data_IF_932747810361
#
_entry.id   IF_932747810361
#
_cell.length_a   1.000
_cell.length_b   1.000
_cell.length_c   1.000
_cell.angle_alpha   90.00
_cell.angle_beta   90.00
_cell.angle_gamma   90.00
#
_symmetry.space_group_name_H-M   'P 1'
#
loop_
_entity.id
_entity.type
_entity.pdbx_description
1 polymer ?
#
# COMPACT_ATOMS: atom_id res chain seq x y z
N UNK A 1 -15.95 -5.69 37.99
CA UNK A 1 -17.62 -5.62 36.85
C UNK A 1 -17.34 -6.35 35.62
N UNK A 2 -16.71 -7.46 35.48
CA UNK A 2 -16.90 -7.84 33.71
C UNK A 2 -17.74 -8.84 33.79
N UNK A 3 -18.64 -8.82 32.62
CA UNK A 3 -20.02 -9.72 32.48
C UNK A 3 -19.45 -10.79 31.96
N UNK A 4 -18.73 -12.39 32.69
CA UNK A 4 -18.35 -13.39 32.55
C UNK A 4 -19.18 -14.23 31.70
N UNK A 5 -20.58 -13.81 31.37
CA UNK A 5 -21.77 -14.86 30.74
C UNK A 5 -21.30 -14.47 29.00
N UNK A 6 -21.21 -15.59 28.52
CA UNK A 6 -20.86 -15.16 26.86
C UNK A 6 -21.95 -15.30 26.36
N UNK A 7 -23.04 -15.58 26.81
CA UNK A 7 -24.24 -15.64 26.39
C UNK A 7 -25.19 -14.19 26.62
N UNK A 8 -25.03 -13.86 27.97
CA UNK A 8 -25.46 -12.35 28.07
C UNK A 8 -24.69 -11.52 27.10
N UNK A 9 -23.28 -11.69 27.01
CA UNK A 9 -22.52 -10.92 25.88
C UNK A 9 -23.02 -11.25 24.38
N UNK A 10 -23.12 -11.83 24.04
CA UNK A 10 -23.99 -12.12 22.86
C UNK A 10 -25.44 -11.66 22.69
N UNK A 11 -26.39 -11.87 23.82
CA UNK A 11 -27.67 -11.36 23.84
C UNK A 11 -27.19 -9.99 23.51
N UNK A 12 -26.47 -8.75 24.43
CA UNK A 12 -26.70 -7.44 24.51
C UNK A 12 -25.81 -7.05 23.29
N UNK A 13 -24.92 -7.66 23.08
CA UNK A 13 -24.48 -7.56 21.57
C UNK A 13 -25.26 -7.44 20.18
N UNK A 14 -26.06 -8.42 20.36
CA UNK A 14 -27.18 -8.21 19.60
C UNK A 14 -28.20 -7.05 19.33
N UNK A 15 -28.40 -6.60 20.35
CA UNK A 15 -29.18 -5.61 20.94
C UNK A 15 -28.67 -3.97 20.89
N UNK A 16 -27.72 -4.01 20.73
CA UNK A 16 -26.64 -3.07 20.36
C UNK A 16 -26.72 -2.28 18.93
N UNK A 17 -26.54 -3.63 17.92
CA UNK A 17 -26.42 -3.45 16.53
C UNK A 17 -27.80 -2.00 15.89
N UNK A 18 -28.65 -2.45 16.20
CA UNK A 18 -30.13 -1.64 15.66
C UNK A 18 -29.96 0.07 16.25
N UNK A 19 -29.41 -0.09 17.93
CA UNK A 19 -28.96 1.65 17.91
C UNK A 19 -28.21 2.54 17.08
N UNK A 20 -26.92 1.11 16.87
CA UNK A 20 -25.80 2.03 15.66
C UNK A 20 -26.32 2.41 15.05
N UNK A 21 -26.53 1.37 14.45
CA UNK A 21 -27.85 1.75 12.59
C UNK A 21 -28.27 2.87 12.46
N UNK A 22 -29.17 2.91 13.49
CA UNK A 22 -29.88 4.50 13.72
C UNK A 22 -29.35 5.28 13.92
N UNK A 23 -28.37 5.72 14.53
CA UNK A 23 -27.60 7.21 14.96
C UNK A 23 -26.74 7.31 13.39
N UNK A 24 -26.78 6.57 12.13
CA UNK A 24 -26.14 6.79 10.78
C UNK A 24 -27.46 7.33 10.03
N UNK A 25 -28.42 7.60 10.58
CA UNK A 25 -29.77 8.33 9.86
C UNK A 25 -29.48 9.49 10.12
N UNK A 26 -29.17 10.53 11.71
CA UNK A 26 -29.17 11.49 11.87
C UNK A 26 -28.53 12.51 11.14
N UNK A 27 -28.51 13.87 11.66
CA UNK A 27 -27.51 14.67 10.68
C UNK A 27 -25.79 14.56 10.33
N UNK A 28 -24.99 14.65 9.66
CA UNK A 28 -23.77 14.32 9.29
C UNK A 28 -23.01 14.58 10.60
N UNK A 29 -23.43 15.73 11.24
CA UNK A 29 -22.43 15.48 12.28
C UNK A 29 -22.60 15.03 13.38
N UNK A 30 -23.60 14.35 13.69
CA UNK A 30 -24.24 13.12 14.67
C UNK A 30 -23.60 12.15 13.93
N UNK A 31 -23.52 11.83 12.59
CA UNK A 31 -22.88 10.71 12.23
C UNK A 31 -21.72 10.31 12.50
N UNK A 32 -20.95 11.79 12.05
CA UNK A 32 -19.56 11.67 12.46
C UNK A 32 -19.22 11.28 13.25
N UNK A 33 -19.36 11.65 14.36
CA UNK A 33 -19.53 11.41 16.22
C UNK A 33 -19.91 9.94 16.17
N UNK A 34 -20.54 9.52 15.95
CA UNK A 34 -21.45 8.10 15.75
C UNK A 34 -20.22 6.94 15.09
N UNK A 35 -19.86 7.67 14.11
CA UNK A 35 -18.74 6.34 13.55
C UNK A 35 -17.68 6.45 13.75
N UNK A 36 -17.59 7.58 14.56
CA UNK A 36 -15.79 7.69 15.26
C UNK A 36 -15.87 6.80 16.80
N UNK A 37 -16.87 6.74 17.17
CA UNK A 37 -17.32 5.66 18.89
C UNK A 37 -17.61 4.50 17.99
N UNK A 38 -18.30 4.16 16.98
CA UNK A 38 -18.65 2.59 16.34
C UNK A 38 -16.99 2.30 15.82
N UNK A 39 -16.26 2.95 15.37
CA UNK A 39 -15.05 2.67 14.81
C UNK A 39 -14.24 2.50 16.23
N UNK A 40 -14.35 2.30 17.80
CA UNK A 40 -13.95 1.96 18.92
C UNK A 40 -14.58 1.00 18.98
N UNK A 41 -15.77 0.88 18.94
CA UNK A 41 -16.59 -0.38 19.13
C UNK A 41 -15.99 -1.62 18.11
N UNK A 42 -16.19 -1.22 16.97
CA UNK A 42 -15.87 -2.77 15.93
C UNK A 42 -14.36 -2.78 16.50
N UNK A 43 -13.40 -2.18 17.00
CA UNK A 43 -11.97 -2.70 17.45
C UNK A 43 -11.90 -3.86 18.24
N UNK A 44 -13.06 -3.05 19.53
CA UNK A 44 -13.13 -3.40 20.83
C UNK A 44 -13.63 -4.89 20.40
N UNK A 45 -14.68 -5.01 19.61
CA UNK A 45 -15.83 -5.90 19.53
C UNK A 45 -16.30 -6.29 17.64
N UNK A 46 -15.59 -6.38 17.21
CA UNK A 46 -15.74 -6.79 15.44
C UNK A 46 -17.16 -7.29 15.29
N UNK A 47 -17.26 -8.07 16.26
CA UNK A 47 -18.84 -9.24 15.91
C UNK A 47 -20.16 -8.66 16.07
N UNK A 48 -20.55 -7.38 16.61
CA UNK A 48 -21.43 -6.45 16.51
C UNK A 48 -22.34 -6.36 15.80
N UNK A 49 -21.55 -6.04 14.51
CA UNK A 49 -21.69 -5.26 13.23
C UNK A 49 -21.26 -6.16 11.82
N UNK A 50 -20.91 -7.36 12.28
CA UNK A 50 -20.52 -7.72 10.80
C UNK A 50 -21.23 -8.42 9.97
N UNK A 51 -23.00 -8.11 10.15
CA UNK A 51 -23.81 -8.19 8.88
C UNK A 51 -24.41 -6.86 8.95
N UNK A 52 -24.03 -6.16 9.30
CA UNK A 52 -24.34 -4.61 8.57
C UNK A 52 -23.81 -3.62 7.97
N UNK A 53 -22.61 -4.69 7.29
CA UNK A 53 -21.65 -3.62 6.13
C UNK A 53 -22.70 -3.02 5.46
N UNK A 54 -23.50 -3.01 4.83
CA UNK A 54 -24.23 -2.75 3.42
C UNK A 54 -24.62 -0.65 4.41
N UNK A 55 -24.80 -0.83 5.87
CA UNK A 55 -25.15 0.67 6.39
C UNK A 55 -23.96 1.47 6.49
N UNK A 56 -22.83 1.10 6.19
CA UNK A 56 -21.56 2.11 6.14
C UNK A 56 -21.07 2.53 4.55
N UNK A 57 -22.05 1.79 3.49
CA UNK A 57 -21.85 2.34 2.55
C UNK A 57 -21.88 3.72 2.36
N UNK A 58 -21.03 3.98 1.48
CA UNK A 58 -21.26 6.02 1.40
C UNK A 58 -22.44 6.04 0.20
N UNK A 59 -23.03 7.44 0.87
CA UNK A 59 -24.13 8.00 -0.31
C UNK A 59 -23.28 8.77 -1.20
N UNK A 60 -23.90 9.05 -2.51
CA UNK A 60 -23.33 10.60 -2.85
C UNK A 60 -23.04 11.74 -2.25
N UNK A 61 -24.58 11.94 -1.63
CA UNK A 61 -24.52 12.97 -0.65
C UNK A 61 -23.94 13.41 0.76
N UNK A 62 -23.31 12.13 1.22
CA UNK A 62 -22.18 11.78 2.00
C UNK A 62 -20.94 12.99 2.29
N UNK A 63 -21.05 14.05 3.59
CA UNK A 63 -19.47 14.61 3.24
C UNK A 63 -18.62 14.24 3.37
N UNK A 64 -17.36 14.32 2.97
CA UNK A 64 -16.26 13.94 2.88
C UNK A 64 -15.68 13.06 4.00
N UNK A 65 -15.67 13.70 4.99
CA UNK A 65 -15.33 13.14 6.75
C UNK A 65 -15.84 12.26 6.48
N UNK A 66 -17.96 11.80 6.46
CA UNK A 66 -18.30 11.02 6.52
C UNK A 66 -17.87 9.81 5.76
N UNK A 67 -17.60 10.15 4.93
CA UNK A 67 -17.19 9.29 3.58
C UNK A 67 -16.00 8.52 4.00
N UNK A 68 -14.93 9.07 4.36
CA UNK A 68 -14.08 8.89 5.18
C UNK A 68 -13.88 7.75 6.34
N UNK A 69 -14.75 8.36 7.21
CA UNK A 69 -14.97 7.29 8.34
C UNK A 69 -15.69 5.99 8.16
N UNK A 70 -16.55 6.33 7.11
CA UNK A 70 -17.26 5.32 6.81
C UNK A 70 -16.44 4.03 5.93
N UNK A 71 -15.42 4.76 5.36
CA UNK A 71 -14.58 3.37 4.56
C UNK A 71 -13.69 2.60 5.95
N UNK A 72 -13.27 3.60 6.90
CA UNK A 72 -12.31 2.90 7.61
C UNK A 72 -13.02 1.62 8.39
N UNK A 73 -14.40 1.73 8.40
CA UNK A 73 -15.22 1.08 9.23
C UNK A 73 -15.35 -0.17 8.22
N UNK A 74 -15.48 -0.01 6.81
CA UNK A 74 -16.21 -1.00 6.12
C UNK A 74 -14.50 -2.00 6.30
N UNK A 75 -13.42 -1.60 6.15
CA UNK A 75 -12.46 -2.16 6.02
C UNK A 75 -12.50 -3.12 7.37
N UNK A 76 -12.30 -2.34 8.48
CA UNK A 76 -12.40 -3.06 9.51
C UNK A 76 -13.94 -4.18 9.56
N UNK A 77 -15.23 -4.70 9.19
CA UNK A 77 -16.20 -5.22 8.89
C UNK A 77 -15.97 -6.19 7.57
N UNK A 78 -14.66 -6.13 6.94
CA UNK A 78 -14.26 -6.98 5.70
C UNK A 78 -14.09 -8.14 6.04
N UNK A 79 -14.35 -9.10 5.67
CA UNK A 79 -14.36 -10.35 6.06
C UNK A 79 -14.55 -11.39 4.42
N UNK A 80 -13.93 -12.61 4.56
CA UNK A 80 -14.26 -13.74 3.38
C UNK A 80 -15.66 -13.69 2.83
N UNK A 81 -16.67 -13.32 4.01
CA UNK A 81 -18.41 -13.47 3.59
C UNK A 81 -18.92 -12.34 2.50
N UNK A 82 -17.94 -11.42 2.74
CA UNK A 82 -18.43 -9.82 1.75
C UNK A 82 -17.71 -9.32 1.22
N UNK A 83 -16.64 -9.71 0.97
CA UNK A 83 -15.22 -8.75 0.37
C UNK A 83 -15.96 -9.01 -1.01
N UNK A 84 -16.23 -9.45 -1.67
CA UNK A 84 -16.83 -9.24 -3.54
C UNK A 84 -17.66 -8.40 -3.03
N UNK A 85 -18.23 -7.68 -2.28
CA UNK A 85 -19.63 -6.83 -2.01
C UNK A 85 -18.40 -4.92 -1.66
N UNK A 86 -17.74 -5.14 -0.91
CA UNK A 86 -16.99 -4.37 -0.62
C UNK A 86 -15.79 -3.96 -1.60
N UNK A 87 -15.20 -5.05 -2.52
CA UNK A 87 -14.97 -4.86 -3.99
C UNK A 87 -15.17 -4.26 -4.95
N UNK A 88 -16.29 -4.54 -4.99
CA UNK A 88 -17.54 -3.82 -5.96
C UNK A 88 -17.63 -2.20 -5.63
N UNK A 89 -17.66 -1.94 -4.26
CA UNK A 89 -18.10 -0.78 -3.67
C UNK A 89 -17.33 -0.06 -3.96
N UNK A 90 -15.50 -0.50 -3.20
CA UNK A 90 -14.77 0.59 -3.74
C UNK A 90 -14.27 0.55 -5.14
N UNK A 91 -14.20 -0.33 -5.80
CA UNK A 91 -14.08 0.16 -7.58
C UNK A 91 -15.05 1.37 -7.81
N UNK A 92 -16.22 1.48 -7.56
CA UNK A 92 -16.90 2.60 -7.79
C UNK A 92 -16.50 3.76 -7.62
N UNK A 93 -16.11 3.96 -6.06
CA UNK A 93 -15.71 4.89 -5.44
C UNK A 93 -14.41 5.31 -5.60
N UNK A 94 -13.25 4.37 -6.33
CA UNK A 94 -11.77 4.71 -7.18
C UNK A 94 -12.97 5.71 -8.95
N UNK A 95 -14.19 5.49 -8.86
CA UNK A 95 -14.44 6.67 -10.04
C UNK A 95 -14.95 8.10 -9.98
N UNK A 96 -14.88 7.82 -8.79
CA UNK A 96 -15.74 9.47 -8.39
C UNK A 96 -14.68 10.50 -8.62
N UNK A 97 -15.09 12.04 -8.19
CA UNK A 97 -14.62 13.00 -8.83
C UNK A 97 -13.52 13.61 -7.72
N UNK A 98 -13.70 12.95 -6.40
CA UNK A 98 -13.07 13.93 -5.61
C UNK A 98 -11.46 12.73 -5.69
N UNK A 99 -10.78 13.49 -5.47
CA UNK A 99 -8.98 12.89 -5.72
C UNK A 99 -9.03 12.10 -4.36
N UNK A 100 -9.06 12.71 -3.38
CA UNK A 100 -8.17 12.25 -2.35
C UNK A 100 -9.50 10.77 -1.54
N UNK A 101 -10.66 10.93 -2.21
CA UNK A 101 -11.46 9.85 -1.65
C UNK A 101 -10.98 8.90 -2.55
N UNK A 102 -11.15 9.11 -3.85
CA UNK A 102 -10.47 8.00 -4.90
C UNK A 102 -9.15 7.21 -4.34
N UNK A 103 -8.42 8.08 -3.95
CA UNK A 103 -7.16 7.82 -3.66
C UNK A 103 -7.49 6.57 -2.02
N UNK A 104 -8.03 7.17 -1.43
CA UNK A 104 -8.17 6.55 -0.34
C UNK A 104 -9.13 5.31 -0.12
N UNK A 105 -9.62 5.39 -1.38
CA UNK A 105 -10.51 3.87 -1.89
C UNK A 105 -9.60 2.95 -2.52
N UNK A 106 -8.59 3.13 -3.11
CA UNK A 106 -7.41 2.81 -3.67
C UNK A 106 -6.66 1.72 -2.51
N UNK A 107 -6.62 2.54 -1.63
CA UNK A 107 -5.53 2.08 -0.59
C UNK A 107 -6.58 1.25 0.18
N UNK A 108 -7.71 1.27 0.11
CA UNK A 108 -8.93 0.58 0.98
C UNK A 108 -8.47 -0.76 0.46
N UNK A 109 -8.59 -1.10 -0.75
CA UNK A 109 -8.23 -2.75 -1.89
C UNK A 109 -7.16 -2.92 -1.16
N UNK A 110 -6.34 -2.32 -1.29
CA UNK A 110 -4.70 -3.13 -0.69
C UNK A 110 -4.92 -3.68 0.67
N UNK A 111 -5.53 -2.68 1.73
CA UNK A 111 -5.49 -3.20 3.11
C UNK A 111 -6.90 -4.54 2.94
N UNK A 112 -7.17 -4.65 1.88
CA UNK A 112 -8.44 -5.60 2.41
C UNK A 112 -7.67 -6.93 1.84
N UNK A 113 -6.26 -6.47 0.67
CA UNK A 113 -5.74 -7.64 0.33
C UNK A 113 -4.52 -8.16 1.23
N UNK A 114 -3.86 -7.06 2.37
CA UNK A 114 -3.10 -7.53 3.22
C UNK A 114 -3.87 -8.47 4.03
N UNK A 115 -5.20 -7.88 4.93
CA UNK A 115 -5.97 -8.56 5.84
C UNK A 115 -6.44 -9.79 5.53
N UNK A 116 -7.25 -10.20 3.81
CA UNK A 116 -7.64 -10.81 3.66
C UNK A 116 -6.96 -11.94 2.56
N UNK A 117 -5.87 -12.70 3.10
CA UNK A 117 -5.42 -13.48 2.32
C UNK A 117 -6.21 -14.02 0.61
N UNK A 118 -7.27 -14.71 0.69
CA UNK A 118 -8.27 -15.66 0.13
C UNK A 118 -8.82 -14.28 -1.00
N UNK A 119 -8.82 -13.03 -0.41
CA UNK A 119 -9.61 -12.00 -1.17
C UNK A 119 -8.11 -10.84 -2.35
N UNK A 120 -6.75 -11.35 -2.03
CA UNK A 120 -5.75 -10.64 -2.58
C UNK A 120 -5.46 -10.71 -4.08
N UNK A 121 -5.95 -12.17 -4.42
CA UNK A 121 -6.08 -12.38 -6.22
C UNK A 121 -6.84 -11.49 -6.67
N UNK A 122 -8.37 -11.38 -6.05
CA UNK A 122 -9.55 -10.46 -6.51
C UNK A 122 -8.99 -8.85 -6.31
N UNK A 123 -8.40 -8.73 -5.45
CA UNK A 123 -8.16 -7.30 -4.93
C UNK A 123 -6.99 -7.03 -6.24
N UNK A 124 -5.82 -7.83 -6.41
CA UNK A 124 -5.19 -7.41 -7.83
C UNK A 124 -5.84 -7.10 -9.12
N UNK A 125 -6.81 -7.88 -9.45
CA UNK A 125 -7.67 -7.77 -10.67
C UNK A 125 -8.02 -6.37 -10.27
N UNK A 126 -9.00 -5.95 -9.54
CA UNK A 126 -9.47 -4.67 -9.64
C UNK A 126 -8.63 -3.66 -9.46
N UNK A 127 -7.24 -3.84 -8.88
CA UNK A 127 -6.15 -2.81 -9.41
C UNK A 127 -5.24 -2.84 -10.30
N UNK A 128 -5.55 -3.93 -11.09
CA UNK A 128 -5.75 -4.01 -12.64
C UNK A 128 -6.46 -3.27 -13.71
N UNK A 129 -7.73 -3.44 -13.00
CA UNK A 129 -8.52 -2.99 -14.03
C UNK A 129 -8.81 -1.37 -14.03
N UNK A 130 -8.77 -0.90 -12.28
CA UNK A 130 -8.13 1.00 -12.20
C UNK A 130 -6.98 1.05 -12.78
N UNK A 131 -5.65 0.26 -12.81
CA UNK A 131 -4.64 0.75 -13.96
C UNK A 131 -4.90 1.00 -15.66
N UNK A 132 -5.81 0.24 -15.84
CA UNK A 132 -6.14 0.05 -17.20
C UNK A 132 -7.06 1.53 -17.66
N UNK A 133 -7.85 2.07 -16.41
CA UNK A 133 -8.68 3.35 -16.49
C UNK A 133 -7.56 4.35 -17.72
N UNK A 134 -6.14 4.42 -16.86
CA UNK A 134 -5.32 5.38 -17.77
C UNK A 134 -5.35 6.85 -16.95
N UNK A 135 -6.24 6.66 -15.75
CA UNK A 135 -6.24 8.29 -14.80
C UNK A 135 -5.10 8.05 -14.13
N UNK A 136 -4.19 8.73 -14.35
CA UNK A 136 -2.78 8.97 -13.98
C UNK A 136 -2.59 9.03 -12.03
N UNK A 137 -3.54 10.03 -11.19
CA UNK A 137 -3.64 9.56 -10.25
C UNK A 137 -3.91 8.68 -9.22
N UNK A 138 -4.46 7.54 -10.14
CA UNK A 138 -5.39 6.21 -9.67
C UNK A 138 -4.11 5.21 -10.16
N UNK A 139 -4.13 5.57 -11.16
CA UNK A 139 -2.34 4.49 -11.57
C UNK A 139 -1.68 4.14 -10.88
N UNK A 140 -0.93 5.73 -10.03
CA UNK A 140 -0.39 6.25 -9.32
C UNK A 140 -0.15 5.41 -7.77
N UNK A 141 -1.63 5.66 -7.60
CA UNK A 141 -1.99 5.00 -6.12
C UNK A 141 -1.69 3.66 -6.05
N UNK A 142 -2.44 3.31 -7.32
CA UNK A 142 -2.50 1.14 -7.58
C UNK A 142 -1.26 0.99 -7.22
N UNK A 143 -0.05 1.73 -7.94
CA UNK A 143 1.08 1.15 -7.92
C UNK A 143 1.69 0.93 -6.29
N UNK A 144 1.84 1.94 -5.90
CA UNK A 144 1.79 2.13 -4.28
C UNK A 144 1.47 0.78 -3.74
N UNK A 145 -0.19 0.84 -4.07
CA UNK A 145 -0.98 -0.22 -2.94
C UNK A 145 0.04 -2.03 -3.72
N UNK A 146 0.22 -1.68 -4.95
CA UNK A 146 0.63 -3.04 -5.22
C UNK A 146 1.89 -3.46 -4.37
N UNK A 147 2.74 -2.72 -4.60
CA UNK A 147 4.04 -2.70 -3.56
C UNK A 147 3.80 -3.13 -2.40
N UNK A 148 2.91 -2.60 -1.89
CA UNK A 148 2.46 -3.43 -0.33
C UNK A 148 2.21 -4.51 -0.16
N UNK A 149 1.59 -5.12 -1.39
CA UNK A 149 0.63 -6.49 -1.51
C UNK A 149 1.77 -7.55 -1.68
N UNK A 150 3.17 -6.76 -2.98
CA UNK A 150 4.36 -8.07 -3.29
C UNK A 150 4.90 -7.89 -1.45
N UNK A 151 4.88 -6.77 -1.04
CA UNK A 151 5.76 -6.65 0.47
C UNK A 151 5.21 -8.53 1.20
N UNK A 152 3.61 -8.32 1.32
CA UNK A 152 2.89 -9.13 1.75
C UNK A 152 3.23 -10.69 1.59
N UNK A 153 3.22 -10.62 0.15
CA UNK A 153 2.81 -12.17 -0.31
C UNK A 153 3.80 -11.82 -1.67
N UNK A 154 5.28 -12.06 -0.84
CA UNK A 154 6.09 -12.35 -2.51
C UNK A 154 6.10 -13.66 -3.30
N UNK A 155 7.08 -13.29 -4.70
CA UNK A 155 6.73 -14.43 -5.49
C UNK A 155 5.25 -14.79 -5.68
N UNK A 156 4.06 -14.32 -5.57
CA UNK A 156 2.62 -14.67 -6.19
C UNK A 156 2.24 -14.29 -7.16
N UNK A 157 2.57 -13.28 -7.28
CA UNK A 157 1.60 -12.40 -8.37
C UNK A 157 2.54 -11.80 -9.30
N UNK A 158 3.68 -12.39 -9.97
CA UNK A 158 4.89 -11.57 -10.39
C UNK A 158 4.40 -11.71 -12.00
N UNK A 159 3.38 -12.22 -12.68
CA UNK A 159 1.97 -11.73 -13.99
C UNK A 159 2.15 -9.95 -13.63
N UNK A 160 1.71 -9.56 -12.70
CA UNK A 160 1.44 -7.71 -12.54
C UNK A 160 2.51 -7.18 -13.26
N UNK A 161 3.75 -8.10 -12.98
CA UNK A 161 5.04 -6.54 -12.68
C UNK A 161 5.06 -6.16 -14.31
N UNK A 162 4.34 -7.09 -15.53
CA UNK A 162 4.69 -6.41 -17.44
C UNK A 162 4.29 -5.37 -17.45
N UNK A 163 2.57 -5.70 -16.92
CA UNK A 163 1.40 -4.40 -16.79
C UNK A 163 1.79 -3.13 -16.36
N UNK A 164 2.47 -3.25 -14.87
CA UNK A 164 3.26 -2.17 -14.12
C UNK A 164 3.74 -1.76 -14.86
N UNK A 165 5.08 -2.03 -15.84
CA UNK A 165 6.15 -1.58 -15.98
C UNK A 165 6.02 -0.37 -17.64
N UNK A 166 4.83 -1.54 -18.48
CA UNK A 166 3.61 -0.76 -19.22
C UNK A 166 3.26 0.84 -19.18
N UNK A 167 2.87 1.49 -17.96
CA UNK A 167 2.39 2.61 -17.34
C UNK A 167 3.55 3.23 -16.71
N UNK A 168 4.87 3.29 -16.68
CA UNK A 168 6.12 3.90 -16.36
C UNK A 168 5.65 5.84 -16.74
N UNK A 169 5.10 5.36 -17.95
CA UNK A 169 5.60 7.19 -18.64
C UNK A 169 4.31 7.86 -17.25
N UNK A 170 3.29 7.20 -16.80
CA UNK A 170 2.29 8.03 -15.93
C UNK A 170 2.67 7.95 -14.41
N UNK A 171 4.30 7.71 -13.99
CA UNK A 171 4.59 8.38 -13.17
C UNK A 171 4.86 9.52 -12.72
N UNK A 172 4.25 10.61 -11.88
CA UNK A 172 5.02 11.94 -11.59
C UNK A 172 5.28 11.71 -10.25
N UNK A 173 4.62 11.12 -9.08
CA UNK A 173 4.95 11.32 -7.81
C UNK A 173 5.65 10.52 -7.41
N UNK A 174 6.68 11.33 -6.41
CA UNK A 174 7.25 10.76 -5.40
C UNK A 174 7.52 9.05 -5.29
N UNK A 175 6.13 9.22 -4.23
CA UNK A 175 6.11 7.50 -3.57
C UNK A 175 6.01 6.66 -4.73
N UNK A 176 4.79 7.10 -5.85
CA UNK A 176 4.62 5.58 -7.01
C UNK A 176 5.74 5.55 -7.76
N UNK A 177 6.80 6.59 -7.77
CA UNK A 177 8.10 6.39 -8.60
C UNK A 177 9.20 5.68 -7.26
N UNK A 178 9.25 5.79 -6.57
CA UNK A 178 9.98 4.94 -5.22
C UNK A 178 9.44 3.63 -5.61
N UNK A 179 8.10 3.77 -5.27
CA UNK A 179 7.27 1.95 -5.34
C UNK A 179 7.57 1.34 -6.59
N UNK A 180 7.50 1.90 -7.62
CA UNK A 180 7.89 1.43 -8.96
C UNK A 180 9.33 1.32 -9.02
N UNK A 181 10.65 1.58 -8.65
CA UNK A 181 11.64 1.07 -8.27
C UNK A 181 12.13 0.42 -7.58
N UNK A 182 11.13 0.15 -6.09
CA UNK A 182 11.47 -0.54 -5.27
C UNK A 182 11.22 -2.05 -6.22
N UNK A 183 9.93 -2.21 -6.75
CA UNK A 183 9.10 -3.54 -7.37
C UNK A 183 10.52 -3.88 -8.62
N UNK A 184 11.07 -2.78 -9.72
CA UNK A 184 11.86 -3.22 -10.42
C UNK A 184 13.80 -4.01 -9.46
N UNK A 185 13.56 -3.25 -8.43
CA UNK A 185 14.75 -3.67 -7.84
C UNK A 185 14.45 -4.79 -7.27
N UNK A 186 13.93 -5.16 -6.43
CA UNK A 186 13.16 -6.05 -5.82
C UNK A 186 13.14 -7.94 -6.91
N UNK A 187 12.57 -7.11 -8.35
CA UNK A 187 12.01 -8.49 -8.95
C UNK A 187 12.97 -8.39 -10.26
N UNK A 188 14.52 -7.66 -10.00
CA UNK A 188 14.93 -7.34 -11.32
C UNK A 188 15.58 -8.88 -11.91
N UNK A 189 15.50 -10.25 -11.26
CA UNK A 189 15.48 -11.29 -11.47
C UNK A 189 14.69 -12.03 -12.73
N UNK A 190 13.35 -11.31 -12.52
CA UNK A 190 12.50 -11.70 -13.40
C UNK A 190 11.92 -10.78 -14.25
N UNK A 191 12.61 -9.49 -14.27
CA UNK A 191 12.79 -8.32 -15.18
C UNK A 191 13.86 -8.55 -16.37
N UNK A 192 13.54 -8.33 -17.61
CA UNK A 192 14.83 -8.99 -18.92
C UNK A 192 15.22 -7.59 -18.64
N UNK A 193 14.67 -6.75 -18.76
CA UNK A 193 15.21 -5.19 -19.36
C UNK A 193 14.63 -4.48 -18.00
N UNK A 194 15.40 -4.69 -16.30
CA UNK A 194 15.42 -4.32 -15.48
C UNK A 194 16.69 -3.26 -15.57
N UNK A 195 17.59 -3.11 -16.13
CA UNK A 195 18.54 -2.38 -16.02
C UNK A 195 18.28 -1.09 -17.24
N UNK A 196 17.90 -1.27 -18.42
CA UNK A 196 16.80 0.07 -19.16
C UNK A 196 16.07 0.58 -18.11
N UNK A 197 15.18 0.11 -17.73
CA UNK A 197 14.05 0.44 -17.15
C UNK A 197 14.75 1.29 -15.81
N UNK A 198 15.65 1.27 -15.13
CA UNK A 198 16.16 1.55 -13.94
C UNK A 198 17.40 2.61 -14.36
N UNK A 199 17.92 2.53 -15.60
CA UNK A 199 18.96 3.82 -16.19
C UNK A 199 18.33 5.22 -16.51
N UNK A 200 16.88 4.70 -16.97
CA UNK A 200 15.65 5.86 -17.15
C UNK A 200 15.57 6.86 -16.13
N UNK A 201 15.71 6.37 -15.17
CA UNK A 201 15.53 7.03 -13.44
C UNK A 201 16.57 7.57 -13.18
N UNK A 202 17.92 7.00 -13.63
CA UNK A 202 19.43 7.15 -13.65
C UNK A 202 19.61 8.68 -14.19
N UNK A 203 19.05 8.91 -14.88
CA UNK A 203 19.45 10.57 -15.86
C UNK A 203 18.98 11.74 -15.48
N UNK A 204 17.42 11.42 -14.75
CA UNK A 204 16.91 12.94 -13.48
C UNK A 204 17.60 12.37 -11.95
N UNK A 205 18.53 11.93 -11.59
CA UNK A 205 18.53 11.49 -10.76
C UNK A 205 18.59 12.32 -9.49
N UNK A 206 19.00 13.69 -10.03
CA UNK A 206 19.17 14.74 -9.20
C UNK A 206 18.50 15.61 -8.89
N UNK A 207 17.64 15.82 -9.94
CA UNK A 207 16.36 16.06 -10.11
C UNK A 207 14.82 15.59 -8.97
N UNK A 208 15.03 14.31 -9.01
CA UNK A 208 14.41 13.32 -7.85
C UNK A 208 14.96 13.60 -6.48
N UNK A 209 13.48 13.58 -5.75
CA UNK A 209 13.37 13.82 -4.51
C UNK A 209 14.12 12.51 -3.59
N UNK A 210 14.89 12.80 -2.86
CA UNK A 210 15.63 11.91 -1.62
C UNK A 210 14.58 10.41 -1.52
N UNK A 211 14.02 10.71 -1.41
CA UNK A 211 12.93 9.16 -1.46
C UNK A 211 12.89 8.06 -2.25
N UNK A 212 13.05 9.23 -3.89
CA UNK A 212 13.32 8.05 -4.78
C UNK A 212 14.67 7.91 -5.63
N UNK A 213 15.60 8.76 -4.84
CA UNK A 213 17.11 8.77 -4.88
C UNK A 213 17.45 7.45 -3.94
N UNK A 214 17.58 7.50 -2.86
CA UNK A 214 17.85 6.29 -1.93
C UNK A 214 16.92 5.03 -2.62
N UNK A 215 16.25 5.51 -3.40
CA UNK A 215 14.96 3.80 -3.43
C UNK A 215 15.81 3.57 -4.85
N UNK A 216 16.47 4.54 -5.81
CA UNK A 216 17.28 3.87 -7.03
C UNK A 216 18.79 3.69 -6.57
N UNK A 217 19.04 3.87 -5.72
CA UNK A 217 20.27 3.47 -5.54
C UNK A 217 20.46 2.41 -4.41
N UNK A 218 19.44 1.72 -3.72
CA UNK A 218 19.13 0.44 -3.06
C UNK A 218 18.63 -0.83 -4.23
N UNK A 219 17.92 -0.44 -5.13
CA UNK A 219 17.34 -0.63 -6.38
C UNK A 219 18.67 -1.18 -7.42
N UNK A 220 19.51 -0.55 -7.55
CA UNK A 220 20.63 -0.58 -8.60
C UNK A 220 21.64 -1.45 -7.63
N UNK A 221 21.58 -1.40 -6.85
CA UNK A 221 22.51 -2.15 -5.63
C UNK A 221 21.92 -3.38 -5.79
N UNK A 222 20.85 -3.90 -5.23
CA UNK A 222 19.91 -4.92 -5.47
C UNK A 222 20.01 -5.74 -7.05
N UNK A 223 20.07 -5.23 -8.32
CA UNK A 223 20.75 -4.99 -9.73
C UNK A 223 22.01 -5.68 -9.63
N UNK A 224 22.64 -5.01 -9.26
CA UNK A 224 24.20 -5.63 -9.52
C UNK A 224 24.77 -6.68 -8.84
N UNK A 225 23.38 -6.55 -7.61
CA UNK A 225 24.20 -8.07 -7.05
C UNK A 225 23.44 -9.17 -7.45
N UNK A 226 22.51 -8.95 -8.12
CA UNK A 226 21.44 -10.36 -9.28
C UNK A 226 22.55 -10.68 -10.10
N UNK A 227 22.80 -9.24 -11.43
CA UNK A 227 23.15 -9.42 -12.37
C UNK A 227 24.47 -8.84 -12.99
N UNK A 228 25.88 -9.29 -11.78
CA UNK A 228 26.97 -8.19 -12.30
C UNK A 228 27.75 -7.99 -13.38
N UNK A 229 27.71 -8.48 -14.33
CA UNK A 229 28.43 -9.03 -15.83
C UNK A 229 28.06 -7.27 -16.23
N UNK A 230 27.36 -7.05 -16.42
CA UNK A 230 25.97 -5.88 -17.14
C UNK A 230 25.78 -4.53 -16.22
N UNK A 231 26.04 -4.66 -15.25
CA UNK A 231 25.44 -3.64 -14.48
C UNK A 231 26.76 -2.79 -13.61
N UNK A 232 27.78 -3.53 -13.40
CA UNK A 232 28.91 -2.85 -12.90
C UNK A 232 28.70 -1.05 -13.04
N UNK A 233 29.05 -0.59 -14.42
CA UNK A 233 28.92 0.85 -14.71
C UNK A 233 27.92 1.72 -14.01
N UNK A 234 26.82 0.87 -14.16
CA UNK A 234 25.20 2.01 -13.64
C UNK A 234 25.57 2.03 -11.83
N UNK A 235 26.44 0.93 -11.23
CA UNK A 235 26.39 1.02 -10.06
C UNK A 235 27.65 1.72 -9.18
N UNK A 236 28.66 2.34 -10.02
CA UNK A 236 29.34 3.02 -9.74
C UNK A 236 29.00 4.14 -10.08
N UNK A 237 28.19 4.42 -11.39
CA UNK A 237 27.54 5.69 -11.82
C UNK A 237 26.58 6.20 -10.58
N UNK A 238 25.94 5.15 -9.88
CA UNK A 238 24.90 6.08 -8.97
C UNK A 238 25.48 5.79 -7.73
N UNK A 239 26.37 4.93 -7.31
CA UNK A 239 27.42 5.32 -5.98
C UNK A 239 27.99 6.48 -6.18
N UNK A 240 28.82 6.99 -7.16
CA UNK A 240 29.16 8.42 -7.53
C UNK A 240 28.55 9.57 -7.39
N UNK A 241 26.94 9.65 -7.71
CA UNK A 241 25.85 10.72 -7.64
C UNK A 241 25.86 10.52 -5.84
N UNK A 242 25.48 9.48 -5.74
CA UNK A 242 24.95 9.51 -3.91
C UNK A 242 26.24 9.89 -3.37
N UNK A 243 27.47 9.70 -3.33
CA UNK A 243 28.65 10.40 -2.59
C UNK A 243 28.72 11.63 -2.71
N UNK A 244 29.75 11.78 -4.36
CA UNK A 244 29.87 13.04 -4.67
C UNK A 244 29.12 14.02 -5.28
N UNK A 245 28.31 13.97 -5.32
CA UNK A 245 26.73 14.65 -6.22
C UNK A 245 25.67 14.92 -5.22
N UNK A 246 25.81 14.67 -4.35
CA UNK A 246 24.50 14.32 -3.26
C UNK A 246 25.08 15.32 -1.93
N UNK A 247 24.02 16.28 -1.69
CA UNK A 247 23.88 17.40 -0.69
C UNK A 247 23.22 16.77 0.62
N UNK A 248 22.20 15.64 0.37
CA UNK A 248 21.95 15.21 1.38
C UNK A 248 22.63 13.98 2.23
N UNK A 249 23.03 14.06 3.49
CA UNK A 249 24.14 13.17 4.34
C UNK A 249 23.37 12.28 4.34
N UNK A 250 22.10 11.76 4.58
CA UNK A 250 21.95 10.13 4.21
C UNK A 250 21.68 9.52 3.75
N UNK A 251 21.70 9.90 1.62
CA UNK A 251 21.61 9.44 0.65
C UNK A 251 23.67 9.48 0.46
N UNK A 252 24.15 10.25 1.00
CA UNK A 252 25.81 10.00 0.87
C UNK A 252 26.17 9.24 2.23
N UNK A 253 25.75 8.76 3.38
CA UNK A 253 26.49 8.23 4.32
C UNK A 253 25.67 6.42 3.42
N UNK A 254 24.52 6.43 3.03
CA UNK A 254 24.25 5.13 2.41
C UNK A 254 24.60 4.67 1.39
N UNK A 255 24.91 5.69 0.36
CA UNK A 255 25.94 5.25 -0.83
C UNK A 255 27.19 4.98 -0.07
N UNK A 256 28.18 5.27 0.93
CA UNK A 256 29.70 4.81 1.20
C UNK A 256 29.59 3.56 1.85
N UNK A 257 28.30 3.27 2.83
CA UNK A 257 28.08 2.02 3.09
C UNK A 257 27.84 0.88 2.25
N UNK A 258 27.01 1.28 1.00
CA UNK A 258 27.23 0.33 -0.05
C UNK A 258 28.20 0.25 -0.75
N UNK A 259 29.19 1.36 -0.82
CA UNK A 259 30.30 1.47 -1.78
C UNK A 259 31.39 0.54 -1.10
N UNK A 260 31.60 0.31 0.66
CA UNK A 260 32.31 -0.03 1.20
C UNK A 260 32.22 -1.78 1.15
N UNK A 261 30.57 -2.00 1.27
CA UNK A 261 30.41 -3.23 1.39
C UNK A 261 30.19 -4.03 -0.11
N UNK A 262 29.96 -3.79 -1.03
CA UNK A 262 30.64 -4.15 -2.29
C UNK A 262 32.23 -4.36 -2.51
N UNK A 263 32.51 -3.24 -1.72
CA UNK A 263 34.43 -3.12 -2.34
C UNK A 263 34.79 -4.36 -1.57
N UNK A 264 34.37 -4.48 -0.73
CA UNK A 264 35.23 -5.13 0.99
C UNK A 264 34.88 -7.19 0.85
N UNK A 265 33.52 -7.12 0.29
CA UNK A 265 32.86 -8.49 0.27
C UNK A 265 31.65 -8.42 -0.08
N UNK A 266 31.54 -9.33 -1.23
CA UNK A 266 30.24 -9.33 -2.45
C UNK A 266 29.08 -10.46 -1.81
N UNK A 267 30.01 -11.59 -1.47
CA UNK A 267 29.01 -12.23 -0.52
C UNK A 267 28.06 -11.95 0.48
N UNK A 268 29.17 -10.90 1.79
CA UNK A 268 28.25 -10.48 2.96
C UNK A 268 27.18 -9.58 2.22
N UNK A 269 27.36 -8.60 1.06
CA UNK A 269 26.99 -7.46 0.51
C UNK A 269 25.52 -8.12 0.16
N UNK A 270 25.64 -9.40 -0.78
CA UNK A 270 24.44 -10.77 -1.17
C UNK A 270 23.43 -10.46 0.58
N UNK A 271 24.27 -11.03 1.65
CA UNK A 271 23.31 -11.76 2.45
C UNK A 271 22.80 -11.08 3.48
N UNK A 272 23.55 -9.84 2.96
CA UNK A 272 23.10 -8.60 3.84
C UNK A 272 21.45 -7.59 3.15
N UNK A 273 21.62 -7.03 1.80
CA UNK A 273 21.24 -6.55 1.13
C UNK A 273 19.72 -7.28 0.41
N UNK A 274 20.10 -8.29 -0.07
CA UNK A 274 19.19 -9.50 -0.57
C UNK A 274 18.52 -10.10 0.51
N UNK A 275 18.98 -10.30 1.57
CA UNK A 275 18.36 -10.40 2.98
C UNK A 275 16.56 -10.66 2.84
N UNK A 276 15.92 -12.18 3.36
CA UNK A 276 14.21 -11.86 3.85
C UNK A 276 14.08 -10.94 4.71
N UNK A 277 13.14 -10.50 4.04
CA UNK A 277 12.75 -9.16 5.01
C UNK A 277 11.48 -9.55 5.41
N UNK A 278 11.19 -9.06 6.67
CA UNK A 278 9.87 -10.15 7.61
C UNK A 278 8.41 -9.15 6.81
N UNK A 279 7.35 -9.70 6.01
CA UNK A 279 6.36 -9.47 5.67
C UNK A 279 5.54 -7.77 6.60
N UNK A 280 4.68 -7.16 5.82
CA UNK A 280 4.28 -6.47 6.18
C UNK A 280 3.09 -7.12 7.15
N UNK A 281 2.53 -6.01 8.08
CA UNK A 281 1.28 -6.51 8.97
C UNK A 281 0.47 -5.57 8.88
N UNK A 282 -1.11 -5.89 9.09
CA UNK A 282 -2.36 -5.05 8.92
C UNK A 282 -2.57 -4.52 10.17
N UNK A 283 -2.33 -2.94 9.57
CA UNK A 283 -2.29 -2.19 10.70
C UNK A 283 -4.16 -1.85 11.34
N UNK A 284 -4.89 -2.34 10.80
CA UNK A 284 -6.13 -2.44 11.11
C UNK A 284 -6.92 -2.29 12.46
N UNK A 285 -6.05 -3.13 13.18
CA UNK A 285 -6.22 -3.35 14.42
C UNK A 285 -5.13 -2.54 15.68
N UNK A 286 -4.55 -1.60 14.74
CA UNK A 286 -3.51 -0.61 16.09
C UNK A 286 -4.68 0.59 15.90
N UNK A 287 -4.56 1.27 17.26
CA UNK A 287 -4.99 2.64 17.47
C UNK A 287 -4.12 3.62 16.80
N UNK A 288 -4.53 4.57 16.24
CA UNK A 288 -3.47 6.18 16.10
C UNK A 288 -3.14 6.47 17.61
N UNK A 289 -2.05 6.71 17.70
CA UNK A 289 -1.25 6.88 18.57
C UNK A 289 -2.03 7.92 19.43
N UNK A 290 -1.88 8.97 18.04
CA UNK A 290 -2.70 10.58 18.42
C UNK A 290 -4.20 10.37 18.99
N UNK A 291 -5.00 9.62 19.70
CA UNK A 291 -6.38 9.79 20.14
C UNK A 291 -6.19 9.53 21.73
#
# INVERSE_FOLDING_TARGET
DEVTNQEVVRSVSKKLAPPLVTLLNAEPEIQYVALRNINLIVLKQPRILENEIKVFFCKYNDPIYVKMEKMEIIIRLASDRNVDQVLLEFKEYATEVDVEFVRRSVRAIGRCAIKLEKATERCINVLLDLIQTKVSYVVQEAVVVIKDIFRKYPNRYESVIATLCENLEDLDEPEAKASMVWIIGEYADRIDNADELLESFLETFQEETAMVQLQLLTATVKLFLKQPDNTQEMVQRVLNLATEHSDNPDLRDRGYVYWRLLSSDPEAARAVVLSHKPEIGDDTSTLEPSL
#
